data_IF_795361797537
#
_entry.id   IF_795361797537
#
_cell.length_a   1.000
_cell.length_b   1.000
_cell.length_c   1.000
_cell.angle_alpha   90.00
_cell.angle_beta   90.00
_cell.angle_gamma   90.00
#
_symmetry.space_group_name_H-M   'P 1'
#
loop_
_entity.id
_entity.type
_entity.pdbx_description
1 polymer ?
#
# COMPACT_ATOMS: atom_id res chain seq x y z
N UNK A 1 -5.32 -9.33 12.04
CA UNK A 1 -4.12 -10.41 11.76
C UNK A 1 -2.94 -9.46 10.62
N UNK A 2 -1.49 -8.96 11.18
CA UNK A 2 -0.68 -8.30 10.53
C UNK A 2 -0.10 -9.21 9.98
N UNK A 3 -0.80 -8.96 8.62
CA UNK A 3 0.62 -9.64 7.28
C UNK A 3 1.29 -8.86 6.52
N UNK A 4 2.37 -9.13 6.04
CA UNK A 4 3.28 -8.29 4.85
C UNK A 4 2.94 -8.46 3.98
N UNK A 5 2.62 -7.24 3.20
CA UNK A 5 2.25 -7.07 1.65
C UNK A 5 3.25 -7.48 0.96
N UNK A 6 3.21 -8.37 0.22
CA UNK A 6 4.10 -8.76 -1.21
C UNK A 6 4.83 -7.91 -1.31
N UNK A 7 4.27 -6.73 -1.92
CA UNK A 7 4.60 -5.77 -3.01
C UNK A 7 5.52 -4.73 -2.41
N UNK A 8 5.04 -4.57 -0.88
CA UNK A 8 6.39 -3.72 -0.02
C UNK A 8 6.78 -4.83 0.35
N UNK A 9 6.80 -5.85 0.61
CA UNK A 9 8.00 -5.97 1.77
C UNK A 9 7.60 -6.33 3.17
N UNK A 10 6.60 -4.86 3.80
CA UNK A 10 6.46 -4.87 4.91
C UNK A 10 4.90 -5.05 5.45
N UNK A 11 4.70 -5.09 6.48
CA UNK A 11 3.26 -4.81 7.41
C UNK A 11 2.91 -3.63 7.38
N UNK A 12 1.53 -3.57 7.18
CA UNK A 12 0.92 -1.86 7.40
C UNK A 12 1.11 -1.20 9.12
N UNK A 13 1.86 -1.98 10.27
CA UNK A 13 1.67 -1.71 11.24
C UNK A 13 3.33 -1.66 11.08
N UNK A 14 4.22 -1.91 10.58
CA UNK A 14 5.22 -1.41 10.05
C UNK A 14 5.26 -0.03 9.39
N UNK A 15 4.92 -0.02 8.01
CA UNK A 15 4.46 1.14 7.46
C UNK A 15 4.04 2.62 8.81
N UNK A 16 2.84 1.90 9.30
CA UNK A 16 2.14 3.03 10.15
C UNK A 16 2.70 3.47 11.43
N UNK A 17 3.73 2.96 11.92
CA UNK A 17 4.29 2.67 13.40
C UNK A 17 5.88 3.01 13.57
N UNK A 18 6.44 2.25 11.87
CA UNK A 18 7.83 2.16 12.10
C UNK A 18 8.46 0.77 13.01
N UNK A 19 7.60 -0.55 13.82
CA UNK A 19 8.10 -1.21 14.39
C UNK A 19 7.16 -2.28 14.20
N UNK A 20 7.78 -3.39 14.45
CA UNK A 20 6.64 -4.68 14.75
C UNK A 20 5.93 -4.70 15.50
N UNK A 21 4.76 -5.08 15.32
CA UNK A 21 3.54 -5.08 16.59
C UNK A 21 4.18 -6.25 17.69
N UNK A 22 4.75 -5.67 18.84
CA UNK A 22 4.62 -6.36 20.11
C UNK A 22 3.43 -6.59 20.58
N UNK A 23 3.35 -7.67 21.75
CA UNK A 23 2.40 -8.27 22.78
C UNK A 23 2.81 -7.26 23.68
N UNK A 24 2.14 -6.16 24.50
CA UNK A 24 2.40 -5.39 25.81
C UNK A 24 2.64 -6.42 26.63
N UNK A 25 3.83 -6.43 27.43
CA UNK A 25 3.97 -7.13 28.38
C UNK A 25 2.88 -7.14 29.67
N UNK A 26 2.98 -8.35 30.10
CA UNK A 26 1.92 -8.30 31.38
C UNK A 26 2.00 -6.91 32.11
N UNK A 27 1.26 -5.89 32.76
CA UNK A 27 1.14 -5.00 33.32
C UNK A 27 1.65 -5.26 34.86
N UNK A 28 3.11 -5.35 35.35
CA UNK A 28 3.68 -5.47 36.57
C UNK A 28 3.07 -4.62 36.95
N UNK A 29 2.36 -4.53 38.15
CA UNK A 29 2.41 -3.03 39.84
C UNK A 29 3.83 -3.15 40.01
N UNK A 30 4.25 -2.68 39.84
CA UNK A 30 5.71 -2.06 40.24
C UNK A 30 5.63 -0.26 40.28
N UNK A 31 5.44 -0.20 41.98
CA UNK A 31 5.49 1.30 42.44
C UNK A 31 6.45 1.95 42.21
N UNK A 32 7.52 1.66 41.32
CA UNK A 32 8.41 2.75 41.09
C UNK A 32 8.39 3.28 39.54
N UNK A 33 7.93 4.23 39.26
CA UNK A 33 7.74 5.06 38.08
C UNK A 33 9.32 5.47 37.72
N UNK A 34 9.49 4.27 36.36
CA UNK A 34 10.63 4.75 35.77
C UNK A 34 11.33 6.20 35.23
N UNK A 35 12.56 6.77 36.19
CA UNK A 35 12.76 8.12 36.23
C UNK A 35 13.16 8.18 34.54
N UNK A 36 12.79 8.90 33.55
CA UNK A 36 13.29 9.28 31.69
C UNK A 36 14.83 9.34 32.61
N UNK A 37 15.35 9.35 30.88
CA UNK A 37 16.72 9.47 30.88
C UNK A 37 17.14 10.30 29.53
N UNK A 38 17.20 11.78 29.97
CA UNK A 38 16.79 12.63 29.02
C UNK A 38 17.69 12.48 27.98
N UNK A 39 19.16 12.39 28.03
CA UNK A 39 19.86 12.36 26.70
C UNK A 39 20.10 10.91 26.18
N UNK A 40 19.42 9.51 26.62
CA UNK A 40 19.29 8.28 26.30
C UNK A 40 18.15 8.32 25.35
N UNK A 41 17.13 8.78 26.22
CA UNK A 41 15.35 8.77 25.60
C UNK A 41 15.79 9.87 23.93
N UNK A 42 16.77 10.86 24.07
CA UNK A 42 16.40 11.62 22.47
C UNK A 42 17.41 10.59 21.61
N UNK A 43 18.18 10.33 22.13
CA UNK A 43 18.76 9.19 21.35
C UNK A 43 17.79 8.32 20.63
N UNK A 44 17.45 7.85 21.31
CA UNK A 44 16.49 6.55 21.10
C UNK A 44 15.33 6.98 20.20
N UNK A 45 14.92 8.25 20.69
CA UNK A 45 13.78 9.13 19.64
C UNK A 45 14.53 9.33 18.16
N UNK A 46 15.43 9.64 17.88
CA UNK A 46 16.42 10.23 16.97
C UNK A 46 16.70 8.82 15.98
N UNK A 47 17.00 7.65 16.96
CA UNK A 47 17.16 6.55 16.26
C UNK A 47 15.68 6.06 14.96
N UNK A 48 14.78 6.17 16.34
CA UNK A 48 13.15 5.47 15.63
C UNK A 48 13.00 6.64 14.58
N UNK A 49 12.85 7.96 14.85
CA UNK A 49 12.66 8.89 13.35
C UNK A 49 13.55 8.30 12.43
N UNK A 50 14.79 8.15 12.31
CA UNK A 50 15.77 7.31 11.10
C UNK A 50 15.32 6.42 10.43
N UNK A 51 14.76 5.34 11.33
CA UNK A 51 13.97 3.96 11.32
C UNK A 51 13.13 4.04 10.13
N UNK A 52 12.08 5.00 10.50
CA UNK A 52 11.13 5.48 9.98
C UNK A 52 10.93 5.83 8.74
N UNK A 53 12.03 6.79 8.31
CA UNK A 53 12.47 7.52 7.66
C UNK A 53 12.65 6.30 6.39
N UNK A 54 13.70 5.29 6.78
CA UNK A 54 14.37 4.74 5.90
C UNK A 54 13.19 3.64 5.62
N UNK A 55 12.73 3.28 6.28
CA UNK A 55 10.89 2.20 6.05
C UNK A 55 9.95 2.46 4.67
N UNK A 56 10.52 4.33 5.48
CA UNK A 56 9.07 4.61 4.09
C UNK A 56 10.06 4.61 2.83
N UNK A 57 11.36 5.04 2.42
CA UNK A 57 12.04 4.54 1.09
C UNK A 57 12.09 3.79 1.19
N UNK A 58 12.06 2.11 1.80
CA UNK A 58 12.32 0.88 1.45
C UNK A 58 10.71 0.99 0.93
N UNK A 59 9.57 0.56 1.34
CA UNK A 59 8.31 0.61 1.10
C UNK A 59 7.80 1.67 -0.35
N UNK A 60 8.85 2.97 -0.63
CA UNK A 60 8.79 3.39 -2.05
C UNK A 60 9.54 2.79 -2.35
N UNK A 61 10.59 2.22 -2.98
CA UNK A 61 11.23 1.48 -3.65
C UNK A 61 10.65 -0.08 -4.01
N UNK A 62 10.11 -0.82 -3.35
CA UNK A 62 9.66 -1.84 -3.15
C UNK A 62 8.12 -1.77 -4.31
N UNK A 63 7.63 -0.76 -3.67
CA UNK A 63 6.67 -0.37 -4.83
C UNK A 63 6.65 -0.02 -6.20
N UNK A 64 7.91 0.54 -6.22
CA UNK A 64 8.32 0.83 -7.75
C UNK A 64 8.65 -0.39 -8.39
N UNK A 65 9.16 -1.20 -7.62
CA UNK A 65 9.80 -2.28 -8.27
C UNK A 65 8.44 -3.19 -8.91
N UNK A 66 7.68 -3.27 -7.63
CA UNK A 66 6.59 -4.23 -7.95
C UNK A 66 5.53 -3.75 -9.19
N UNK A 67 5.48 -2.38 -9.45
CA UNK A 67 5.18 -1.72 -10.29
C UNK A 67 5.61 -2.25 -11.79
N UNK A 68 6.94 -2.03 -11.89
CA UNK A 68 7.92 -2.61 -13.23
C UNK A 68 7.36 -3.82 -13.52
N UNK A 69 7.71 -4.78 -12.75
CA UNK A 69 7.26 -6.37 -12.59
C UNK A 69 5.89 -6.36 -12.87
N UNK A 70 4.64 -6.18 -12.30
CA UNK A 70 3.59 -5.79 -13.27
C UNK A 70 3.25 -5.34 -14.42
N UNK A 71 3.75 -4.49 -15.07
CA UNK A 71 4.00 -4.11 -16.00
C UNK A 71 4.69 -5.03 -17.11
N UNK A 72 5.88 -5.80 -16.77
CA UNK A 72 6.57 -6.37 -17.20
C UNK A 72 5.76 -7.79 -18.00
N UNK A 73 5.02 -8.27 -16.59
CA UNK A 73 4.21 -9.19 -16.42
C UNK A 73 2.82 -9.45 -17.38
N UNK A 74 2.65 -8.60 -16.87
CA UNK A 74 1.64 -7.76 -18.26
C UNK A 74 1.45 -7.86 -19.46
N UNK A 75 2.75 -6.94 -19.89
CA UNK A 75 3.38 -7.27 -21.55
C UNK A 75 3.67 -7.89 -21.56
N UNK A 76 3.97 -9.30 -21.15
CA UNK A 76 4.49 -10.32 -21.65
C UNK A 76 3.61 -11.32 -22.36
N UNK A 77 2.08 -11.35 -22.05
CA UNK A 77 1.02 -12.15 -22.76
C UNK A 77 0.19 -11.15 -23.60
N UNK A 78 0.55 -9.47 -23.43
CA UNK A 78 -0.39 -8.98 -24.61
C UNK A 78 0.44 -9.26 -25.34
N UNK A 79 -1.24 -8.92 -26.73
CA UNK A 79 -0.96 -8.84 -27.64
C UNK A 79 -0.36 -7.97 -28.65
N UNK A 80 -0.49 -7.53 -30.03
CA UNK A 80 -0.14 -6.62 -30.71
C UNK A 80 -1.21 -5.45 -30.60
N UNK A 81 -0.74 -4.53 -29.71
CA UNK A 81 -1.45 -3.03 -29.79
C UNK A 81 -2.31 -2.72 -30.91
N UNK A 82 -3.52 -2.16 -31.28
CA UNK A 82 -3.75 -1.50 -32.62
C UNK A 82 -3.66 -0.09 -32.17
N UNK A 83 -2.67 0.61 -33.13
CA UNK A 83 -3.32 1.64 -33.54
C UNK A 83 -4.45 2.16 -34.32
N UNK A 84 -4.77 2.67 -33.29
CA UNK A 84 -5.78 4.12 -33.85
C UNK A 84 -5.76 5.23 -34.28
N UNK A 85 -6.19 5.62 -35.80
CA UNK A 85 -6.13 7.07 -35.61
C UNK A 85 -7.64 7.96 -35.59
N UNK A 86 -7.22 9.27 -35.97
CA UNK A 86 -8.72 10.10 -35.79
C UNK A 86 -9.32 9.46 -36.80
N UNK A 87 -11.08 9.13 -36.89
CA UNK A 87 -11.46 9.11 -37.75
C UNK A 87 -11.86 7.46 -38.57
N UNK A 88 -10.97 6.70 -37.62
CA UNK A 88 -11.17 5.34 -37.02
C UNK A 88 -12.71 4.51 -36.72
N UNK A 89 -13.32 3.54 -37.61
CA UNK A 89 -14.40 3.32 -36.90
C UNK A 89 -14.47 1.96 -36.13
N UNK A 90 -14.26 2.47 -34.73
CA UNK A 90 -14.06 0.92 -33.99
C UNK A 90 -15.36 0.23 -33.29
N UNK A 91 -15.28 -0.80 -33.41
CA UNK A 91 -17.30 -1.32 -32.55
C UNK A 91 -16.78 -1.65 -31.15
N UNK A 92 -17.27 -0.51 -30.27
CA UNK A 92 -17.17 -0.75 -28.86
C UNK A 92 -18.33 -1.93 -28.47
N UNK A 93 -17.70 -2.82 -27.80
CA UNK A 93 -18.53 -3.92 -26.80
C UNK A 93 -19.08 -3.45 -26.18
N UNK A 94 -21.04 -3.90 -26.23
CA UNK A 94 -21.95 -2.81 -25.52
C UNK A 94 -22.18 -3.75 -24.25
N UNK A 95 -21.70 -5.24 -24.07
CA UNK A 95 -22.25 -6.47 -23.01
C UNK A 95 -22.31 -5.61 -21.89
N UNK A 96 -21.63 -5.03 -21.20
CA UNK A 96 -21.52 -4.82 -20.31
C UNK A 96 -21.96 -3.70 -19.62
N UNK A 97 -22.49 -2.48 -20.51
CA UNK A 97 -22.59 -1.18 -20.50
C UNK A 97 -23.98 -1.38 -19.66
N UNK A 98 -24.42 -1.81 -19.66
CA UNK A 98 -25.95 -1.61 -18.25
C UNK A 98 -24.86 -2.29 -16.85
N UNK A 99 -23.97 -3.27 -16.71
CA UNK A 99 -23.43 -2.84 -15.52
C UNK A 99 -22.39 -1.95 -14.91
N UNK A 100 -21.46 -1.15 -15.82
CA UNK A 100 -20.63 -0.39 -16.13
C UNK A 100 -21.29 0.94 -15.28
N UNK A 101 -22.62 1.34 -16.14
CA UNK A 101 -24.05 2.23 -15.58
C UNK A 101 -24.40 2.32 -14.32
N UNK A 102 -24.07 1.30 -13.42
CA UNK A 102 -24.81 1.42 -12.16
C UNK A 102 -23.76 1.29 -10.69
N UNK A 103 -23.49 3.19 -10.85
CA UNK A 103 -23.46 3.43 -9.83
C UNK A 103 -24.13 2.76 -8.53
N UNK A 104 -23.20 2.07 -7.40
CA UNK A 104 -24.15 1.70 -6.05
C UNK A 104 -24.26 2.45 -5.39
N UNK A 105 -26.12 2.33 -5.79
CA UNK A 105 -27.31 3.31 -4.95
C UNK A 105 -28.05 4.24 -5.66
N UNK A 106 -27.97 4.12 -7.17
CA UNK A 106 -28.92 4.73 -8.13
C UNK A 106 -30.10 3.27 -8.83
N UNK A 107 -31.09 3.84 -8.93
CA UNK A 107 -31.98 3.54 -9.58
C UNK A 107 -32.68 4.01 -10.71
N UNK A 108 -31.58 4.02 -11.73
CA UNK A 108 -32.01 5.00 -13.05
C UNK A 108 -31.81 4.13 -14.23
N UNK A 109 -32.47 3.81 -14.61
CA UNK A 109 -32.74 2.81 -16.14
C UNK A 109 -32.73 3.94 -17.21
N UNK A 110 -32.34 4.79 -18.33
CA UNK A 110 -32.33 5.79 -18.99
C UNK A 110 -33.28 4.80 -20.12
N UNK A 111 -34.39 4.58 -21.05
CA UNK A 111 -34.68 3.92 -21.56
C UNK A 111 -34.23 4.11 -23.18
#
# INVERSE_FOLDING_TARGET
MNSVNSSTGLSMFQLRYGRSPRVIPPLARTSEVPKGRPDTDAKDAESFLNRLSNLELEARDNLYCAKVLQCFHADKSRGPCEVFQAGDLVLLSTLHRRQAYKKAGEKRVAK
#
